data_IF_394709465145
#
_entry.id   IF_394709465145
#
_cell.length_a   1.000
_cell.length_b   1.000
_cell.length_c   1.000
_cell.angle_alpha   90.00
_cell.angle_beta   90.00
_cell.angle_gamma   90.00
#
_symmetry.space_group_name_H-M   'P 1'
#
loop_
_entity.id
_entity.type
_entity.pdbx_description
1 polymer ?
#
# COMPACT_ATOMS: atom_id res chain seq x y z
N UNK A 1 7.43 -3.30 -13.35
CA UNK A 1 6.71 -2.20 -13.57
C UNK A 1 6.30 -1.84 -11.74
N UNK A 2 5.95 -0.81 -11.33
CA UNK A 2 6.31 -0.16 -9.83
C UNK A 2 4.58 0.24 -9.92
N UNK A 3 3.55 -0.31 -9.10
CA UNK A 3 2.51 0.80 -9.16
C UNK A 3 2.26 1.36 -7.57
N UNK A 4 1.95 2.55 -7.75
CA UNK A 4 1.84 3.58 -6.77
C UNK A 4 0.22 3.42 -6.20
N UNK A 5 -0.45 3.00 -4.97
CA UNK A 5 -1.18 2.72 -4.49
C UNK A 5 -1.66 3.77 -3.41
N UNK A 6 -2.44 4.48 -3.77
CA UNK A 6 -2.64 5.98 -2.35
C UNK A 6 -3.84 5.02 -1.37
N UNK A 7 -3.29 5.22 -0.44
CA UNK A 7 -3.70 4.42 0.74
C UNK A 7 -4.58 5.68 1.91
N UNK A 8 -4.17 4.70 3.11
CA UNK A 8 -5.11 5.49 4.25
C UNK A 8 -6.51 5.06 4.83
N UNK A 9 -7.09 4.13 3.85
CA UNK A 9 -8.56 3.30 4.11
C UNK A 9 -7.94 1.76 4.30
N UNK A 10 -9.09 1.10 4.66
CA UNK A 10 -8.90 -0.03 4.89
C UNK A 10 -9.37 -1.09 3.61
N UNK A 11 -9.85 -0.57 2.78
CA UNK A 11 -10.15 -0.70 1.49
C UNK A 11 -8.83 -1.19 0.44
N UNK A 12 -8.04 0.12 0.60
CA UNK A 12 -6.52 0.51 0.06
C UNK A 12 -5.28 -0.80 0.77
N UNK A 13 -6.05 -1.06 1.62
CA UNK A 13 -4.71 -2.06 2.16
C UNK A 13 -5.23 -3.48 1.38
N UNK A 14 -6.52 -3.60 1.10
CA UNK A 14 -7.47 -5.04 0.69
C UNK A 14 -6.29 -4.84 -0.61
N UNK A 15 -6.93 -4.08 -1.23
CA UNK A 15 -6.15 -4.00 -2.74
C UNK A 15 -4.91 -4.24 -2.56
N UNK A 16 -3.97 -3.89 -1.63
CA UNK A 16 -2.78 -3.61 -2.12
C UNK A 16 -2.01 -5.11 -1.44
N UNK A 17 -2.74 -5.83 -1.56
CA UNK A 17 -2.32 -7.32 -0.87
C UNK A 17 -2.78 -8.06 -1.53
N UNK A 18 -3.92 -8.18 -2.90
CA UNK A 18 -4.66 -8.95 -3.77
C UNK A 18 -3.77 -8.14 -4.92
N UNK A 19 -3.20 -7.24 -5.40
CA UNK A 19 -2.14 -6.54 -6.03
C UNK A 19 -0.75 -7.09 -5.66
N UNK A 20 -0.33 -7.43 -4.48
CA UNK A 20 1.43 -8.23 -4.00
C UNK A 20 0.97 -9.47 -4.58
N UNK A 21 -0.20 -10.47 -3.72
CA UNK A 21 -0.62 -11.80 -4.19
C UNK A 21 -0.24 -12.07 -5.65
N UNK A 22 -1.03 -11.03 -6.94
CA UNK A 22 -1.04 -11.23 -8.54
C UNK A 22 0.16 -10.98 -8.83
N UNK A 23 1.56 -10.69 -8.04
CA UNK A 23 3.23 -10.76 -7.76
C UNK A 23 3.36 -9.37 -8.73
N UNK A 24 2.33 -8.07 -8.56
CA UNK A 24 2.97 -6.98 -8.77
C UNK A 24 3.96 -6.52 -7.86
N UNK A 25 4.59 -5.45 -7.99
CA UNK A 25 5.66 -4.85 -7.31
C UNK A 25 4.58 -3.35 -6.93
N UNK A 26 4.29 -3.44 -5.57
CA UNK A 26 3.62 -1.96 -5.33
C UNK A 26 4.77 -1.32 -4.75
N UNK A 27 3.79 0.43 -4.04
CA UNK A 27 4.24 0.88 -3.17
C UNK A 27 2.85 1.61 -2.66
N UNK A 28 3.09 1.41 -1.43
CA UNK A 28 2.00 2.03 -0.53
C UNK A 28 2.43 3.66 -0.42
N UNK A 29 1.19 5.12 -0.57
CA UNK A 29 1.71 5.91 -0.07
C UNK A 29 0.69 6.28 0.88
N UNK A 30 0.66 6.67 2.00
CA UNK A 30 -0.28 7.39 2.77
C UNK A 30 0.11 8.57 3.41
N UNK A 31 -1.07 9.58 4.10
CA UNK A 31 -0.89 10.62 4.06
C UNK A 31 -1.11 10.70 5.75
N UNK A 32 -0.21 11.49 6.62
CA UNK A 32 -0.60 12.11 8.03
C UNK A 32 0.01 10.86 8.74
N UNK A 33 -0.79 10.90 9.73
CA UNK A 33 -0.37 10.20 11.36
C UNK A 33 -1.24 8.88 11.14
N UNK A 34 -1.46 8.24 10.26
CA UNK A 34 -2.90 6.91 9.87
C UNK A 34 -1.63 5.65 10.44
N UNK A 35 -1.60 4.75 11.17
CA UNK A 35 -1.20 3.85 11.41
C UNK A 35 -0.91 3.26 10.19
N UNK A 36 0.37 3.18 10.36
CA UNK A 36 0.79 2.45 9.34
C UNK A 36 0.89 1.06 8.97
N UNK A 37 0.50 0.59 8.24
CA UNK A 37 0.02 -1.16 8.15
C UNK A 37 1.07 -1.65 7.75
N UNK A 38 1.00 -2.96 8.47
CA UNK A 38 2.27 -3.79 8.04
C UNK A 38 1.70 -4.70 6.28
N UNK A 39 2.78 -4.20 5.29
CA UNK A 39 2.34 -4.47 4.39
C UNK A 39 3.65 -4.83 3.93
N UNK A 40 3.93 -6.44 2.94
CA UNK A 40 5.24 -7.00 2.53
C UNK A 40 5.62 -5.75 1.09
N UNK A 41 5.39 -4.77 1.67
CA UNK A 41 5.92 -3.50 0.33
C UNK A 41 6.40 -2.65 0.65
N UNK A 42 6.79 -1.51 -0.09
CA UNK A 42 7.79 -0.33 0.45
C UNK A 42 6.58 0.61 0.91
N UNK A 43 6.33 1.61 1.94
CA UNK A 43 5.57 2.10 2.32
C UNK A 43 6.12 3.82 2.39
N UNK A 44 5.06 4.91 1.45
CA UNK A 44 5.61 6.39 1.93
C UNK A 44 4.82 6.92 3.03
N UNK A 45 5.20 7.66 3.76
CA UNK A 45 4.29 8.20 4.91
C UNK A 45 4.83 9.70 4.41
N UNK A 46 4.11 10.11 3.87
CA UNK A 46 4.20 12.15 3.95
C UNK A 46 2.94 12.43 4.32
#
# INVERSE_FOLDING_TARGET
MKLLLLGGTSDAIKLCQLLLQEGYDVIYSIKGLVRQPSLPCEIHCG
#
